data_IF_217615821949
#
_entry.id   IF_217615821949
#
_cell.length_a   1.000
_cell.length_b   1.000
_cell.length_c   1.000
_cell.angle_alpha   90.00
_cell.angle_beta   90.00
_cell.angle_gamma   90.00
#
_symmetry.space_group_name_H-M   'P 1'
#
loop_
_entity.id
_entity.type
_entity.pdbx_description
1 polymer ?
#
# COMPACT_ATOMS: atom_id res chain seq x y z
N UNK A 1 5.65 -5.61 -18.26
CA UNK A 1 4.31 -4.40 -17.78
C UNK A 1 3.52 -5.41 -16.67
N UNK A 2 3.65 -5.00 -15.49
CA UNK A 2 2.63 -5.00 -14.52
C UNK A 2 1.08 -4.24 -14.43
N UNK A 3 0.11 -4.77 -13.86
CA UNK A 3 -1.54 -3.79 -13.68
C UNK A 3 -1.14 -4.04 -12.12
N UNK A 4 -1.31 -2.77 -11.51
CA UNK A 4 -1.25 -2.54 -10.28
C UNK A 4 -2.61 -1.46 -9.59
N UNK A 5 -3.20 -2.10 -8.92
CA UNK A 5 -4.75 -1.40 -8.36
C UNK A 5 -4.32 -1.07 -7.09
N UNK A 6 -5.20 -0.09 -7.04
CA UNK A 6 -5.48 0.57 -4.85
C UNK A 6 -5.95 -0.65 -4.26
N UNK A 7 -5.30 -1.25 -3.37
CA UNK A 7 -5.87 -1.95 -2.48
C UNK A 7 -7.76 -1.43 -1.89
N UNK A 8 -8.18 -2.53 -2.24
CA UNK A 8 -9.63 -1.74 -0.82
C UNK A 8 -10.49 -3.97 -0.89
N UNK A 9 -11.41 -3.61 0.11
CA UNK A 9 -11.71 -4.49 0.42
C UNK A 9 -12.07 -5.44 -0.77
N UNK A 10 -13.39 -4.65 -1.72
CA UNK A 10 -13.75 -5.10 -3.03
C UNK A 10 -13.14 -5.21 -4.17
N UNK A 11 -12.09 -5.08 -3.98
CA UNK A 11 -10.81 -5.54 -4.79
C UNK A 11 -9.83 -6.76 -4.55
N UNK A 12 -10.20 -6.63 -3.24
CA UNK A 12 -9.23 -8.21 -2.65
C UNK A 12 -10.65 -9.10 -2.74
N UNK A 13 -11.79 -8.61 -2.65
CA UNK A 13 -12.69 -10.17 -2.85
C UNK A 13 -12.98 -10.30 -4.42
N UNK A 14 -12.77 -9.27 -5.27
CA UNK A 14 -12.53 -9.60 -6.76
C UNK A 14 -11.59 -10.69 -7.18
N UNK A 15 -10.68 -10.22 -6.60
CA UNK A 15 -9.34 -11.15 -7.27
C UNK A 15 -9.49 -12.54 -5.94
N UNK A 16 -9.56 -12.43 -5.26
CA UNK A 16 -9.38 -13.71 -3.99
C UNK A 16 -11.12 -14.77 -5.23
N UNK A 17 -11.66 -14.21 -5.32
CA UNK A 17 -13.34 -15.34 -6.04
C UNK A 17 -12.70 -15.07 -7.64
N UNK A 18 -11.60 -14.71 -8.00
CA UNK A 18 -10.95 -15.20 -9.31
C UNK A 18 -11.72 -14.28 -10.31
N UNK A 19 -12.60 -13.33 -9.87
CA UNK A 19 -13.30 -12.48 -11.17
C UNK A 19 -12.73 -11.70 -11.85
N UNK A 20 -11.47 -10.69 -11.52
CA UNK A 20 -10.50 -10.35 -11.78
C UNK A 20 -8.62 -10.28 -12.00
N UNK A 21 -7.65 -10.10 -12.16
CA UNK A 21 -6.59 -10.51 -12.27
C UNK A 21 -5.86 -9.52 -12.30
N UNK A 22 -4.66 -9.29 -11.25
CA UNK A 22 -4.07 -7.92 -11.14
C UNK A 22 -2.94 -8.29 -10.64
N UNK A 23 -1.88 -7.72 -11.19
CA UNK A 23 -0.29 -8.49 -10.34
C UNK A 23 0.13 -7.90 -9.49
N UNK A 24 -0.29 -6.79 -9.03
CA UNK A 24 -0.21 -6.23 -7.57
C UNK A 24 -1.20 -5.24 -7.22
N UNK A 25 -1.13 -5.40 -5.79
CA UNK A 25 -1.87 -3.96 -4.70
C UNK A 25 -1.06 -2.92 -5.00
N UNK A 26 -1.65 -2.07 -4.79
CA UNK A 26 -0.86 -0.52 -4.16
C UNK A 26 -1.58 -0.20 -2.59
N UNK A 27 -0.93 -0.49 -2.00
CA UNK A 27 -1.65 -0.26 -0.66
C UNK A 27 -0.37 0.67 0.41
N UNK A 28 -1.49 1.00 1.07
CA UNK A 28 -1.07 2.01 2.04
C UNK A 28 -0.10 1.56 2.86
N UNK A 29 0.61 2.59 4.30
CA UNK A 29 1.09 1.73 5.36
C UNK A 29 0.44 2.28 6.39
N UNK A 30 -1.01 2.03 6.38
CA UNK A 30 -1.51 2.65 7.66
C UNK A 30 -1.65 1.70 8.91
N UNK A 31 -1.76 0.49 8.31
CA UNK A 31 -1.01 -0.52 9.83
C UNK A 31 -0.80 -1.51 8.90
N UNK A 32 -0.22 -2.63 10.14
CA UNK A 32 0.82 -3.94 8.92
C UNK A 32 -0.34 -5.16 8.78
N UNK A 33 -1.71 -4.92 9.37
CA UNK A 33 -2.61 -6.05 9.20
C UNK A 33 -3.29 -5.42 7.93
N UNK A 34 -3.55 -4.90 7.44
CA UNK A 34 -3.76 -4.02 5.77
C UNK A 34 -2.98 -4.37 5.05
N UNK A 35 -1.61 -4.34 5.52
CA UNK A 35 -0.64 -5.04 4.43
C UNK A 35 -0.25 -6.40 4.26
N UNK A 36 -0.69 -6.94 5.80
CA UNK A 36 -0.71 -8.72 5.71
C UNK A 36 -1.91 -8.69 4.78
N UNK A 37 -3.31 -8.47 5.04
CA UNK A 37 -3.95 -8.78 4.37
C UNK A 37 -4.19 -8.64 2.71
N UNK A 38 -3.37 -7.56 1.80
CA UNK A 38 -3.40 -7.03 0.63
C UNK A 38 -2.11 -8.49 0.32
N UNK A 39 -0.79 -8.53 1.07
CA UNK A 39 0.06 -9.66 0.43
C UNK A 39 -0.33 -10.74 0.93
N UNK A 40 -1.76 -11.49 1.84
CA UNK A 40 -1.65 -12.71 1.06
C UNK A 40 -2.75 -13.19 0.02
N UNK A 41 -3.22 -12.72 -0.68
CA UNK A 41 -4.02 -12.95 -1.92
C UNK A 41 -2.75 -12.46 -3.32
N UNK A 42 -2.32 -10.84 -3.68
CA UNK A 42 -0.97 -11.01 -4.62
C UNK A 42 0.20 -10.15 -3.72
N UNK A 43 1.27 -9.63 -4.11
CA UNK A 43 2.37 -8.60 -3.83
C UNK A 43 1.73 -7.71 -3.58
N UNK A 44 1.76 -6.57 -2.23
CA UNK A 44 1.49 -5.44 -2.16
C UNK A 44 2.81 -4.76 -2.25
N UNK A 45 2.52 -3.45 -2.98
CA UNK A 45 3.73 -1.81 -3.79
C UNK A 45 2.89 -1.44 -2.35
N UNK A 46 3.87 -1.34 -1.11
CA UNK A 46 3.34 -0.63 0.12
C UNK A 46 3.83 0.53 -0.30
N UNK A 47 2.66 1.85 0.02
CA UNK A 47 3.46 3.42 -0.29
C UNK A 47 3.67 3.99 0.86
N UNK A 48 5.01 4.50 1.15
CA UNK A 48 5.03 5.49 2.47
C UNK A 48 4.43 6.86 1.72
N UNK A 49 3.50 7.58 3.23
CA UNK A 49 3.32 9.14 3.10
C UNK A 49 4.53 9.91 3.54
N UNK A 50 4.39 10.85 2.59
CA UNK A 50 5.40 12.37 3.09
C UNK A 50 4.45 13.60 3.29
N UNK A 51 4.23 13.40 4.82
CA UNK A 51 3.35 14.60 4.71
C UNK A 51 4.01 15.51 5.11
N UNK A 52 4.86 16.51 4.29
CA UNK A 52 5.58 17.62 4.22
C UNK A 52 4.99 19.37 3.71
N UNK A 53 3.44 18.85 3.74
CA UNK A 53 2.41 19.73 3.09
C UNK A 53 3.27 21.37 4.14
N UNK A 54 2.19 22.29 3.72
CA UNK A 54 2.03 23.94 4.63
C UNK A 54 2.46 23.60 6.09
N UNK A 55 3.26 23.70 6.92
CA UNK A 55 3.34 24.35 8.01
C UNK A 55 4.00 22.66 9.41
N UNK A 56 4.11 22.05 8.34
CA UNK A 56 4.30 20.41 8.38
C UNK A 56 6.01 19.97 8.54
N UNK A 57 6.63 20.50 7.78
CA UNK A 57 8.09 19.92 7.70
C UNK A 57 8.77 19.64 8.84
N UNK A 58 8.42 20.26 10.06
CA UNK A 58 9.47 19.65 11.06
C UNK A 58 8.48 18.47 11.64
N UNK A 59 7.42 18.09 11.30
CA UNK A 59 6.90 16.97 11.61
C UNK A 59 7.11 15.74 10.75
N UNK A 60 7.40 15.86 9.49
CA UNK A 60 8.20 14.78 8.78
C UNK A 60 8.67 13.35 9.31
N UNK A 61 8.31 12.12 9.21
CA UNK A 61 9.07 11.29 10.00
C UNK A 61 10.59 11.17 9.00
N UNK A 62 11.05 11.63 9.58
CA UNK A 62 12.70 10.96 7.73
C UNK A 62 13.49 9.90 8.81
N UNK A 63 13.44 9.81 10.31
CA UNK A 63 13.73 8.64 10.75
C UNK A 63 12.96 7.25 9.82
N UNK A 64 11.68 7.31 9.20
CA UNK A 64 11.02 6.33 8.67
C UNK A 64 11.38 6.01 7.27
N UNK A 65 11.64 7.34 6.74
CA UNK A 65 12.40 7.59 5.45
C UNK A 65 13.60 6.62 5.19
N UNK A 66 14.44 6.94 6.25
CA UNK A 66 15.62 6.54 6.34
C UNK A 66 15.64 4.53 6.18
N UNK A 67 14.60 4.52 7.58
CA UNK A 67 14.27 3.09 7.09
C UNK A 67 13.87 2.31 5.81
N UNK A 68 13.55 2.91 4.94
CA UNK A 68 13.21 2.16 3.88
C UNK A 68 13.84 2.68 2.44
N UNK A 69 14.71 3.31 2.86
CA UNK A 69 16.07 3.45 1.47
C UNK A 69 17.24 2.25 1.25
#
# INVERSE_FOLDING_TARGET
MKLAVNYSSEAYHLVNEGKIDVDVFKCPDLNDKLIETAQSCRPAYVHFNLDAGTGNMDKVDWIKIENFL
#
